data_IF_192101343320
#
_entry.id   IF_192101343320
#
_cell.length_a   1.000
_cell.length_b   1.000
_cell.length_c   1.000
_cell.angle_alpha   90.00
_cell.angle_beta   90.00
_cell.angle_gamma   90.00
#
_symmetry.space_group_name_H-M   'P 1'
#
loop_
_entity.id
_entity.type
_entity.pdbx_description
1 polymer ?
#
# COMPACT_ATOMS: atom_id res chain seq x y z
N UNK A 1 30.33 -5.85 -19.67
CA UNK A 1 30.79 -6.96 -18.53
C UNK A 1 29.83 -6.36 -17.52
N UNK A 2 30.02 -5.36 -17.07
CA UNK A 2 29.66 -4.82 -15.80
C UNK A 2 28.17 -4.55 -15.88
N UNK A 3 27.67 -3.85 -16.89
CA UNK A 3 26.03 -3.57 -17.92
C UNK A 3 25.33 -4.54 -17.35
N UNK A 4 25.60 -6.01 -18.17
CA UNK A 4 24.83 -6.99 -17.25
C UNK A 4 24.40 -7.08 -15.88
N UNK A 5 25.82 -7.49 -15.21
CA UNK A 5 25.51 -7.41 -13.69
C UNK A 5 24.43 -5.96 -13.07
N UNK A 6 24.78 -4.72 -13.38
CA UNK A 6 23.69 -4.04 -12.91
C UNK A 6 22.10 -3.94 -13.71
N UNK A 7 22.01 -4.58 -14.74
CA UNK A 7 20.71 -4.87 -15.38
C UNK A 7 20.05 -6.10 -14.51
N UNK A 8 21.12 -7.26 -13.91
CA UNK A 8 20.80 -7.95 -13.18
C UNK A 8 20.04 -7.72 -11.73
N UNK A 9 20.94 -6.66 -11.31
CA UNK A 9 21.20 -6.39 -10.32
C UNK A 9 19.97 -5.28 -9.85
N UNK A 10 19.86 -4.26 -10.63
CA UNK A 10 18.32 -3.69 -10.49
C UNK A 10 17.24 -3.84 -10.91
N UNK A 11 17.02 -4.66 -11.64
CA UNK A 11 15.91 -4.95 -12.49
C UNK A 11 15.26 -6.43 -11.87
N UNK A 12 16.02 -7.24 -11.65
CA UNK A 12 15.70 -8.66 -11.07
C UNK A 12 15.72 -8.85 -9.46
N UNK A 13 17.22 -8.64 -8.61
CA UNK A 13 17.64 -8.69 -7.38
C UNK A 13 16.74 -7.77 -6.74
N UNK A 14 16.93 -6.62 -7.02
CA UNK A 14 16.67 -5.42 -6.14
C UNK A 14 14.67 -5.78 -5.81
N UNK A 15 14.03 -5.66 -7.18
CA UNK A 15 12.42 -5.94 -6.74
C UNK A 15 12.27 -7.16 -6.41
N UNK A 16 13.13 -7.80 -7.26
CA UNK A 16 12.30 -9.60 -5.44
C UNK A 16 12.72 -9.81 -4.57
N UNK A 17 13.61 -8.67 -4.19
CA UNK A 17 14.18 -8.67 -2.22
C UNK A 17 12.93 -7.69 -1.92
N UNK A 18 13.37 -6.18 -2.25
CA UNK A 18 11.95 -5.13 -1.81
C UNK A 18 10.95 -5.77 -2.57
N UNK A 19 10.46 -6.46 -3.06
CA UNK A 19 8.88 -7.10 -3.86
C UNK A 19 7.75 -6.29 -2.98
N UNK A 20 6.89 -5.60 -3.70
CA UNK A 20 5.24 -5.74 -3.63
C UNK A 20 4.80 -5.14 -2.36
N UNK A 21 5.50 -4.18 -2.02
CA UNK A 21 5.18 -3.15 -0.42
C UNK A 21 4.31 -2.31 -0.78
N UNK A 22 3.49 -2.43 -1.99
CA UNK A 22 2.44 -1.65 -2.01
C UNK A 22 1.18 -2.30 -1.93
N UNK A 23 0.78 -2.54 -0.77
CA UNK A 23 -0.38 -3.22 -0.29
C UNK A 23 -1.86 -2.42 -0.31
N UNK A 24 -2.45 -2.23 -0.91
CA UNK A 24 -3.19 -1.01 -1.31
C UNK A 24 -4.34 -1.64 -2.49
N UNK A 25 -5.60 -1.67 -2.07
CA UNK A 25 -6.29 -2.45 -3.21
C UNK A 25 -6.34 -1.65 -4.49
N UNK A 26 -7.18 -2.06 -5.44
CA UNK A 26 -7.03 -1.19 -6.85
C UNK A 26 -8.35 0.11 -6.39
N UNK A 27 -9.10 0.35 -5.44
CA UNK A 27 -9.97 1.26 -5.72
C UNK A 27 -9.66 2.35 -5.04
N UNK A 28 -8.48 2.14 -4.23
CA UNK A 28 -7.96 3.45 -3.30
C UNK A 28 -6.90 3.80 -4.02
N UNK A 29 -6.21 2.83 -4.89
CA UNK A 29 -4.79 3.24 -5.68
C UNK A 29 -5.21 4.32 -6.90
N UNK A 30 -6.70 4.01 -6.94
CA UNK A 30 -7.19 5.28 -8.17
C UNK A 30 -7.73 6.21 -7.63
N UNK A 31 -8.38 6.45 -6.36
CA UNK A 31 -8.43 7.55 -5.91
C UNK A 31 -7.31 7.95 -5.52
N UNK A 32 -6.51 7.63 -5.15
CA UNK A 32 -5.19 8.34 -4.68
C UNK A 32 -4.86 9.22 -6.54
N UNK A 33 -4.69 8.14 -7.20
CA UNK A 33 -4.20 8.55 -8.74
C UNK A 33 -5.00 9.49 -9.12
N UNK A 34 -6.14 9.84 -8.91
CA UNK A 34 -7.15 11.00 -9.22
C UNK A 34 -6.73 12.24 -8.61
N UNK A 35 -6.45 11.74 -7.60
CA UNK A 35 -6.79 13.19 -6.21
C UNK A 35 -5.34 13.63 -6.75
N UNK A 36 -3.87 13.04 -6.53
CA UNK A 36 -2.69 13.68 -7.19
C UNK A 36 -2.86 13.78 -8.37
N UNK A 37 -3.31 13.09 -9.14
CA UNK A 37 -3.48 13.77 -10.41
C UNK A 37 -4.18 15.00 -10.91
N UNK A 38 -4.57 15.59 -10.52
CA UNK A 38 -5.59 16.69 -10.46
C UNK A 38 -4.75 17.76 -9.66
N UNK A 39 -3.92 17.45 -8.28
CA UNK A 39 -3.07 18.43 -7.33
C UNK A 39 -1.80 18.73 -8.28
N UNK A 40 -1.45 17.56 -9.23
CA UNK A 40 0.35 17.90 -9.53
C UNK A 40 0.67 17.71 -10.70
N UNK A 41 -0.26 17.04 -11.89
CA UNK A 41 -0.12 16.64 -12.62
C UNK A 41 0.01 15.00 -12.84
N UNK A 42 1.30 14.58 -13.67
CA UNK A 42 2.39 13.45 -13.60
C UNK A 42 2.52 13.41 -12.60
N UNK A 43 3.49 14.44 -12.05
CA UNK A 43 4.37 13.86 -10.79
C UNK A 43 3.32 13.81 -9.21
N UNK A 44 2.01 14.13 -9.74
CA UNK A 44 0.84 13.50 -8.36
C UNK A 44 0.72 12.29 -8.95
N UNK A 45 0.86 12.06 -10.12
CA UNK A 45 0.62 10.12 -9.99
C UNK A 45 1.69 9.23 -9.99
N UNK A 46 2.59 9.72 -10.32
CA UNK A 46 4.09 8.87 -10.16
C UNK A 46 3.94 8.93 -7.98
N UNK A 47 3.55 9.73 -7.25
CA UNK A 47 4.10 9.61 -5.97
C UNK A 47 2.09 9.26 -5.77
N UNK A 48 1.92 8.84 -5.99
CA UNK A 48 -0.09 8.73 -5.73
C UNK A 48 0.20 7.04 -4.83
N UNK A 49 0.68 6.46 -5.39
CA UNK A 49 0.53 4.86 -5.08
C UNK A 49 1.30 4.85 -3.70
N UNK A 50 3.25 5.46 -3.31
CA UNK A 50 3.86 5.71 -1.95
C UNK A 50 3.07 6.34 -0.83
N UNK A 51 2.10 6.98 -1.89
CA UNK A 51 1.92 8.17 -0.84
C UNK A 51 0.38 7.41 0.00
N UNK A 52 -0.44 6.67 -1.04
CA UNK A 52 -1.57 5.79 -0.31
C UNK A 52 -0.94 4.77 0.71
N UNK A 53 0.10 4.54 -0.04
CA UNK A 53 0.49 3.32 1.17
C UNK A 53 1.33 3.95 2.14
N UNK A 54 2.20 4.84 2.21
CA UNK A 54 2.33 5.41 3.96
C UNK A 54 1.17 5.87 5.05
N UNK A 55 0.23 6.59 4.20
CA UNK A 55 -1.32 6.72 5.10
C UNK A 55 -1.77 5.36 5.33
N UNK A 56 -1.67 4.41 4.52
CA UNK A 56 -2.35 2.93 4.77
C UNK A 56 -1.55 2.82 6.68
N UNK A 57 -0.47 2.49 6.38
CA UNK A 57 0.77 2.48 7.45
C UNK A 57 0.58 3.16 8.38
N UNK A 58 0.32 4.14 8.24
CA UNK A 58 0.33 4.96 9.60
C UNK A 58 -1.55 5.12 10.06
N UNK A 59 -2.14 4.54 9.41
CA UNK A 59 -3.41 4.55 9.68
C UNK A 59 -3.99 2.98 10.76
N UNK A 60 -2.63 2.05 10.19
CA UNK A 60 -2.71 0.58 10.85
C UNK A 60 -2.01 0.62 12.02
N UNK A 61 -1.76 1.46 12.69
CA UNK A 61 -0.70 1.93 13.46
C UNK A 61 -1.64 1.90 15.07
N UNK A 62 -2.23 2.59 14.74
CA UNK A 62 -3.59 3.07 15.75
C UNK A 62 -4.49 1.96 15.82
N UNK A 63 -5.07 1.77 16.77
CA UNK A 63 -6.63 0.49 16.88
C UNK A 63 -7.35 1.14 16.36
N UNK A 64 -7.72 2.84 16.79
CA UNK A 64 -8.57 3.07 16.32
C UNK A 64 -9.08 3.41 15.13
N UNK A 65 -7.72 3.72 14.20
CA UNK A 65 -8.06 3.98 12.77
C UNK A 65 -7.78 2.70 12.07
N UNK A 66 -7.36 1.57 12.73
CA UNK A 66 -7.31 0.00 12.03
C UNK A 66 -8.36 -0.53 11.47
N UNK A 67 -9.82 -0.19 11.20
CA UNK A 67 -10.27 -0.19 10.77
C UNK A 67 -10.67 0.51 9.45
N UNK A 68 -9.69 1.79 9.10
CA UNK A 68 -9.84 2.07 8.01
C UNK A 68 -8.50 1.70 6.84
N UNK A 69 -7.36 1.25 8.17
CA UNK A 69 -6.27 0.67 7.04
C UNK A 69 -6.79 -0.55 6.40
N UNK A 70 -7.56 -1.67 7.41
CA UNK A 70 -7.61 -2.41 6.59
C UNK A 70 -8.57 -2.55 5.62
N UNK A 71 -9.45 -1.66 5.14
CA UNK A 71 -10.39 -1.21 4.03
C UNK A 71 -9.12 -1.15 3.24
N UNK A 72 -8.53 -0.07 3.37
CA UNK A 72 -7.53 0.37 2.21
C UNK A 72 -6.16 -0.74 1.58
N UNK A 73 -6.71 -1.88 2.38
CA UNK A 73 -5.44 -3.15 1.89
C UNK A 73 -6.18 -3.82 0.71
N UNK A 74 -4.77 -4.55 0.32
CA UNK A 74 -5.45 -5.77 -0.99
C UNK A 74 -5.58 -7.07 -0.88
N UNK A 75 -5.38 -7.10 0.59
CA UNK A 75 -5.33 -8.86 1.19
C UNK A 75 -6.85 -8.64 2.08
N UNK A 76 -7.76 -9.05 1.15
CA UNK A 76 -9.39 -9.11 1.90
C UNK A 76 -9.22 -10.59 3.11
N UNK A 77 -8.67 -11.55 2.43
CA UNK A 77 -8.73 -12.61 3.44
C UNK A 77 -8.35 -12.57 4.67
N UNK A 78 -6.54 -11.79 5.04
CA UNK A 78 -5.86 -11.06 5.99
C UNK A 78 -6.45 -10.08 6.75
N UNK A 79 -7.32 -9.05 6.02
CA UNK A 79 -7.84 -7.91 6.28
C UNK A 79 -9.08 -8.04 7.16
N UNK A 80 -10.09 -9.16 6.50
CA UNK A 80 -11.07 -9.77 6.92
C UNK A 80 -10.81 -10.51 8.67
N UNK A 81 -9.70 -11.02 8.59
CA UNK A 81 -9.44 -12.44 9.63
C UNK A 81 -9.50 -10.76 11.03
N UNK A 82 -8.73 -9.98 10.33
CA UNK A 82 -8.17 -8.95 11.23
C UNK A 82 -8.97 -8.05 11.59
N UNK A 83 -9.97 -7.58 11.32
CA UNK A 83 -11.38 -6.92 11.40
C UNK A 83 -12.20 -7.71 11.98
N UNK A 84 -12.60 -9.15 11.79
CA UNK A 84 -13.36 -9.87 12.67
C UNK A 84 -12.67 -10.16 14.23
N UNK A 85 -11.29 -10.18 14.83
CA UNK A 85 -10.48 -9.97 15.90
C UNK A 85 -10.63 -8.87 16.53
N UNK A 86 -10.74 -7.64 15.87
CA UNK A 86 -11.14 -6.25 16.75
C UNK A 86 -12.37 -6.03 17.10
N UNK A 87 -13.19 -6.21 15.74
CA UNK A 87 -14.48 -6.22 16.54
C UNK A 87 -14.88 -7.52 17.81
N UNK A 88 -14.51 -8.57 17.92
CA UNK A 88 -14.34 -9.33 18.94
C UNK A 88 -14.14 -9.04 20.07
N UNK A 89 -12.62 -8.48 19.83
CA UNK A 89 -12.19 -7.73 21.05
C UNK A 89 -13.04 -6.81 21.77
N UNK A 90 -13.96 -5.92 21.30
CA UNK A 90 -14.02 -5.39 21.90
C UNK A 90 -15.62 -5.53 22.62
N UNK A 91 -16.09 -6.68 22.41
CA UNK A 91 -17.22 -7.14 22.77
C UNK A 91 -17.33 -8.26 23.88
N UNK A 92 -16.22 -8.29 24.96
CA UNK A 92 -16.10 -8.97 25.99
C UNK A 92 -15.42 -8.00 26.78
#
# INVERSE_FOLDING_TARGET
>A
MYGIVQQLEGNLITPKVVGDKVNVNPFAAIVALLFFGTLWGIGGVILALPAISIIRIILNEYEATKPISLLLGADIGDNAREFKRLAQSKTI
#
